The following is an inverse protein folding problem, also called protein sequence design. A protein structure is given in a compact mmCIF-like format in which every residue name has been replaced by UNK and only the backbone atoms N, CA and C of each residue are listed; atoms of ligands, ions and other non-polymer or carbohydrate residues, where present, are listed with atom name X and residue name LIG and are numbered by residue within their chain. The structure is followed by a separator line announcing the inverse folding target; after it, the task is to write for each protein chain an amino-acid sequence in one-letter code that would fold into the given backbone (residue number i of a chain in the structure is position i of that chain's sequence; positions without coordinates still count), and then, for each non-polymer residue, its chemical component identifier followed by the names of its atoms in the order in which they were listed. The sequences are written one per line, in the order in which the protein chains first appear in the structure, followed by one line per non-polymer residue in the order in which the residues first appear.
data_IF_952845548814
#
_entry.id   IF_952845548814
#
_cell.length_a   1.000
_cell.length_b   1.000
_cell.length_c   1.000
_cell.angle_alpha   90.00
_cell.angle_beta   90.00
_cell.angle_gamma   90.00
#
_symmetry.space_group_name_H-M   'P 1'
#
loop_
_entity.id
_entity.type
_entity.pdbx_description
1 polymer ?
#
# COMPACT_ATOMS: atom_id res chain seq x y z
N UNK A 1 -24.99 12.04 -1.44
CA UNK A 1 -23.66 11.27 0.09
C UNK A 1 -23.56 9.89 0.07
N UNK A 2 -24.35 8.74 -0.95
CA UNK A 2 -24.61 7.59 -0.53
C UNK A 2 -22.92 7.17 -1.32
N UNK A 3 -22.73 7.52 -2.03
CA UNK A 3 -21.46 7.56 -3.08
C UNK A 3 -20.24 7.46 -2.12
N UNK A 4 -20.05 8.36 -1.20
CA UNK A 4 -18.67 8.73 -0.27
C UNK A 4 -18.45 7.52 0.57
N UNK A 5 -19.87 7.71 1.02
CA UNK A 5 -19.73 6.04 2.39
C UNK A 5 -18.84 5.13 1.54
N UNK A 6 -19.55 4.88 0.23
CA UNK A 6 -19.14 3.29 -0.45
C UNK A 6 -17.79 3.64 -0.80
N UNK A 7 -16.79 4.41 -0.73
CA UNK A 7 -15.88 4.28 -1.09
C UNK A 7 -14.63 4.60 -0.29
N UNK A 8 -15.20 5.11 1.17
CA UNK A 8 -14.49 5.26 2.47
C UNK A 8 -13.24 4.69 2.84
N UNK A 9 -13.93 3.10 2.98
CA UNK A 9 -13.45 1.75 3.43
C UNK A 9 -11.81 1.99 2.17
N UNK A 10 -11.97 1.92 1.01
CA UNK A 10 -10.64 1.39 0.09
C UNK A 10 -9.68 2.76 0.17
N UNK A 11 -10.40 3.74 0.16
CA UNK A 11 -9.66 4.92 0.16
C UNK A 11 -8.92 5.44 1.75
N UNK A 12 -9.17 4.84 3.32
CA UNK A 12 -8.80 4.95 3.92
C UNK A 12 -7.15 3.16 4.16
N UNK A 13 -7.83 2.68 3.52
CA UNK A 13 -7.65 1.12 3.65
C UNK A 13 -5.94 1.81 2.24
N UNK A 14 -6.00 2.39 1.54
CA UNK A 14 -4.93 2.72 0.54
C UNK A 14 -4.19 3.21 0.98
N UNK A 15 -4.73 4.84 1.93
CA UNK A 15 -3.56 6.01 2.92
C UNK A 15 -3.14 5.49 3.83
N UNK A 16 -3.75 4.35 4.48
CA UNK A 16 -2.87 4.08 5.69
C UNK A 16 -2.05 2.59 4.96
N UNK A 17 -1.72 2.07 4.21
CA UNK A 17 -0.72 0.93 3.31
C UNK A 17 0.24 2.03 3.16
N UNK A 18 -0.18 2.62 2.11
CA UNK A 18 1.21 3.80 1.91
C UNK A 18 1.45 4.42 2.56
N UNK A 19 1.07 4.94 3.60
CA UNK A 19 2.31 5.91 4.94
C UNK A 19 2.38 4.73 5.42
N UNK A 20 2.16 3.59 6.29
CA UNK A 20 2.55 2.60 6.61
C UNK A 20 4.07 2.05 6.16
N UNK A 21 3.92 1.67 4.51
CA UNK A 21 4.94 1.27 3.58
C UNK A 21 5.97 2.74 3.69
N UNK A 22 5.74 3.69 3.49
CA UNK A 22 6.77 4.74 3.26
C UNK A 22 7.50 4.69 4.97
N UNK A 23 6.96 4.58 5.92
CA UNK A 23 7.56 4.14 7.13
C UNK A 23 8.60 3.14 6.87
N UNK A 24 7.78 2.07 6.90
CA UNK A 24 8.58 0.84 6.52
C UNK A 24 9.68 0.62 6.00
N UNK A 25 9.55 1.21 4.26
CA UNK A 25 10.98 1.32 3.93
C UNK A 25 11.89 2.07 4.87
N UNK A 26 12.19 2.81 5.52
CA UNK A 26 13.03 3.06 6.62
C UNK A 26 13.92 2.04 7.49
N UNK A 27 13.30 1.21 7.90
CA UNK A 27 13.41 0.47 8.19
C UNK A 27 14.34 -1.57 7.37
N UNK A 28 15.36 -1.16 7.72
CA UNK A 28 16.57 -2.39 7.02
C UNK A 28 15.41 -3.93 7.74
N UNK A 29 15.77 -4.83 7.06
CA UNK A 29 15.61 -6.13 7.98
C UNK A 29 16.80 -6.55 8.31
N UNK A 30 17.28 -6.39 9.53
CA UNK A 30 18.38 -6.95 10.30
C UNK A 30 18.57 -8.27 10.63
N UNK A 31 18.26 -9.06 9.62
CA UNK A 31 19.05 -10.47 9.49
C UNK A 31 20.25 -10.95 8.27
N UNK A 32 20.30 -12.14 8.87
CA UNK A 32 21.59 -12.79 7.87
C UNK A 32 20.80 -14.60 7.55
N UNK A 33 20.69 -14.05 6.44
CA UNK A 33 19.83 -15.29 5.53
C UNK A 33 21.13 -16.49 4.78
N UNK A 34 21.76 -17.30 4.77
CA UNK A 34 22.47 -18.03 3.93
C UNK A 34 24.04 -17.41 3.83
N UNK A 35 24.15 -16.47 5.18
CA UNK A 35 25.01 -15.51 4.62
C UNK A 35 25.08 -14.33 3.66
N UNK A 36 23.99 -14.07 3.10
CA UNK A 36 23.96 -13.36 2.83
C UNK A 36 22.98 -11.71 3.86
N UNK A 37 22.96 -10.94 3.93
CA UNK A 37 22.95 -9.66 4.59
C UNK A 37 21.72 -8.78 4.07
N UNK A 38 20.40 -9.20 4.48
CA UNK A 38 19.24 -8.70 3.89
C UNK A 38 19.33 -7.21 4.42
N UNK A 39 20.16 -6.17 5.01
CA UNK A 39 19.93 -4.99 5.75
C UNK A 39 20.09 -4.02 4.46
N UNK A 40 21.36 -4.38 3.49
CA UNK A 40 21.35 -4.01 2.28
C UNK A 40 20.06 -3.95 1.15
N UNK A 41 19.50 -5.38 1.08
CA UNK A 41 18.87 -5.83 -0.01
C UNK A 41 17.16 -5.54 0.34
N UNK A 42 16.53 -6.03 2.00
CA UNK A 42 15.47 -6.02 2.19
C UNK A 42 14.97 -4.80 3.20
N UNK A 43 13.77 -4.18 2.64
CA UNK A 43 13.11 -3.26 4.14
C UNK A 43 11.55 -3.85 4.20
N UNK A 44 11.65 -3.97 5.34
CA UNK A 44 9.88 -4.09 5.79
C UNK A 44 9.46 -3.37 5.18
N UNK A 45 9.34 -2.38 4.35
CA UNK A 45 8.43 -1.39 3.21
C UNK A 45 8.12 -3.02 2.00
N UNK A 46 8.77 -3.70 1.85
CA UNK A 46 8.84 -4.63 0.71
C UNK A 46 7.89 -5.75 0.95
N UNK A 47 7.36 -6.21 2.76
CA UNK A 47 6.19 -6.98 2.74
C UNK A 47 4.85 -5.72 3.04
N UNK A 48 4.86 -4.56 2.66
CA UNK A 48 3.70 -4.01 3.12
C UNK A 48 3.16 -3.65 1.86
N UNK A 49 4.07 -3.06 0.35
CA UNK A 49 3.44 -3.08 -0.34
C UNK A 49 2.50 -3.48 -1.70
N UNK A 50 2.92 -5.03 -1.39
CA UNK A 50 1.66 -6.02 -1.81
C UNK A 50 0.45 -6.13 -1.54
N UNK A 51 0.16 -4.89 -0.03
CA UNK A 51 -0.87 -5.18 0.71
C UNK A 51 -1.72 -3.71 -0.40
N UNK A 52 -1.01 -2.52 -0.91
CA UNK A 52 -1.63 -1.61 -1.59
C UNK A 52 -2.31 -2.09 -3.13
N UNK A 53 -1.73 -3.39 -3.67
CA UNK A 53 -2.06 -4.43 -5.05
C UNK A 53 -3.59 -4.91 -4.32
N UNK A 54 -3.57 -5.73 -3.03
CA UNK A 54 -4.61 -6.07 -3.04
C UNK A 54 -5.82 -4.93 -2.64
N UNK A 55 -5.81 -4.09 -2.08
CA UNK A 55 -6.45 -3.06 -2.00
C UNK A 55 -7.23 -2.89 -3.10
N UNK A 56 -6.05 -2.09 -4.32
CA UNK A 56 -6.38 -1.85 -5.63
C UNK A 56 -7.35 -2.99 -6.76
N UNK A 57 -7.02 -4.79 -6.18
CA UNK A 57 -7.80 -5.45 -7.13
C UNK A 57 -9.06 -5.83 -6.36
N UNK A 58 -9.15 -5.46 -5.51
CA UNK A 58 -10.08 -5.99 -4.61
C UNK A 58 -11.44 -4.73 -4.73
N UNK A 59 -11.13 -3.60 -5.03
CA UNK A 59 -11.85 -2.09 -5.65
C UNK A 59 -12.18 -2.50 -6.90
N UNK A 60 -11.22 -2.89 -7.61
CA UNK A 60 -11.62 -3.00 -8.89
C UNK A 60 -12.65 -4.22 -9.65
N UNK A 61 -12.46 -5.32 -8.47
CA UNK A 61 -13.57 -6.49 -8.68
C UNK A 61 -14.81 -5.96 -7.75
N UNK A 62 -14.99 -5.48 -6.85
CA UNK A 62 -16.10 -4.83 -5.90
C UNK A 62 -17.02 -3.36 -7.34
N UNK A 63 -16.15 -2.37 -7.25
CA UNK A 63 -16.65 -1.42 -7.99
C UNK A 63 -16.14 -1.04 -9.38
N UNK A 64 -15.62 -1.78 -10.17
CA UNK A 64 -15.07 -1.32 -11.02
C UNK A 64 -13.62 -0.57 -11.87
N UNK A 65 -13.09 -0.48 -12.61
CA UNK A 65 -11.39 0.42 -12.54
C UNK A 65 -11.76 1.45 -13.06
N UNK A 66 -13.06 1.68 -13.26
CA UNK A 66 -12.60 3.73 -12.87
C UNK A 66 -12.85 4.09 -11.67
N UNK A 67 -13.10 3.43 -10.32
CA UNK A 67 -13.29 3.38 -9.01
C UNK A 67 -11.98 2.84 -8.67
N UNK A 68 -11.52 1.86 -9.26
CA UNK A 68 -9.87 1.22 -8.55
C UNK A 68 -8.85 2.36 -8.65
N UNK A 69 -9.08 3.18 -9.92
CA UNK A 69 -7.84 4.10 -10.32
C UNK A 69 -7.94 5.34 -9.64
N UNK A 70 -9.30 5.66 -8.72
CA UNK A 70 -9.26 6.68 -7.92
C UNK A 70 -8.95 6.80 -6.55
N UNK A 71 -9.02 5.20 -6.27
CA UNK A 71 -8.11 4.67 -5.30
C UNK A 71 -7.04 4.70 -5.28
N UNK A 72 -5.95 4.19 -6.20
CA UNK A 72 -4.08 4.36 -6.82
C UNK A 72 -4.11 5.79 -6.78
N UNK A 73 -5.75 6.92 -7.05
CA UNK A 73 -4.43 8.58 -7.09
C UNK A 73 -4.72 9.24 -5.64
N UNK A 74 -5.35 8.73 -5.05
CA UNK A 74 -5.20 8.79 -3.51
C UNK A 74 -3.76 8.38 -2.65
N UNK A 75 -4.02 7.02 -2.78
CA UNK A 75 -2.49 6.24 -3.07
C UNK A 75 -1.38 7.12 -3.33
N UNK A 76 -1.53 7.54 -4.02
CA UNK A 76 -0.10 8.74 -4.71
C UNK A 76 0.11 9.42 -3.91
N UNK A 77 -1.19 10.69 -3.95
CA UNK A 77 -0.82 11.70 -2.80
C UNK A 77 -0.26 11.23 -1.76
N UNK A 78 -0.67 10.48 -0.94
CA UNK A 78 -0.25 10.36 0.21
C UNK A 78 1.15 9.57 0.52
N UNK A 79 1.94 8.88 -0.91
CA UNK A 79 2.65 8.69 -1.08
C UNK A 79 3.75 9.80 -1.35
N UNK A 80 3.33 10.95 -1.62
CA UNK A 80 3.96 12.10 -1.51
C UNK A 80 4.66 13.09 -0.17
N UNK A 81 4.01 12.54 0.28
CA UNK A 81 3.81 12.92 2.06
C UNK A 81 4.76 11.67 3.06
#
# INVERSE_FOLDING_TARGET
MKVLFRFALPVVAMGLVILASNKLVQYPVQASLWGLDLAGLLTWGAFTYPVAFLVTDTTNRVYGVGSARKVVYVGFVFGLV
#
